data_IF_978905354924
#
_entry.id   IF_978905354924
#
_cell.length_a   1.000
_cell.length_b   1.000
_cell.length_c   1.000
_cell.angle_alpha   90.00
_cell.angle_beta   90.00
_cell.angle_gamma   90.00
#
_symmetry.space_group_name_H-M   'P 1'
#
loop_
_entity.id
_entity.type
_entity.pdbx_description
1 polymer ?
#
# COMPACT_ATOMS: atom_id res chain seq x y z
N UNK A 1 25.39 20.57 1.79
CA UNK A 1 24.91 19.59 2.86
C UNK A 1 23.47 19.87 2.25
N UNK A 2 22.72 18.75 2.12
CA UNK A 2 21.25 18.13 2.16
C UNK A 2 20.59 17.18 1.30
N UNK A 3 21.76 16.13 1.36
CA UNK A 3 21.72 14.93 -0.44
C UNK A 3 21.09 13.89 1.00
N UNK A 4 20.63 13.88 2.37
CA UNK A 4 20.21 12.66 3.01
C UNK A 4 18.76 12.66 3.24
N UNK A 5 17.70 13.52 2.44
CA UNK A 5 16.76 13.42 2.51
C UNK A 5 15.89 11.83 2.21
N UNK A 6 14.92 10.99 3.04
CA UNK A 6 14.67 9.80 2.53
C UNK A 6 13.65 10.87 1.23
N UNK A 7 14.58 9.96 -0.04
CA UNK A 7 13.48 10.12 -1.52
C UNK A 7 11.85 9.74 -1.57
N UNK A 8 11.52 10.54 -1.67
CA UNK A 8 9.95 10.92 -1.59
C UNK A 8 9.44 9.15 -2.17
N UNK A 9 8.88 8.73 -1.43
CA UNK A 9 8.25 7.25 -2.29
C UNK A 9 7.44 7.83 -3.02
N UNK A 10 7.94 6.83 -4.17
CA UNK A 10 7.21 7.24 -5.80
C UNK A 10 5.79 6.85 -4.96
N UNK A 11 4.96 8.44 -5.35
CA UNK A 11 3.47 8.24 -5.58
C UNK A 11 2.69 7.69 -7.20
N UNK A 12 2.65 6.23 -6.69
CA UNK A 12 2.28 5.28 -7.87
C UNK A 12 1.14 4.87 -7.90
N UNK A 13 0.07 5.43 -6.83
CA UNK A 13 -1.20 5.66 -7.10
C UNK A 13 -1.63 6.71 -7.73
N UNK A 14 -1.10 7.74 -7.14
CA UNK A 14 -0.94 9.14 -7.96
C UNK A 14 -0.76 9.37 -9.43
N UNK A 15 0.53 8.55 -9.97
CA UNK A 15 0.56 8.27 -11.41
C UNK A 15 -0.05 7.71 -12.22
N UNK A 16 -1.07 6.35 -11.58
CA UNK A 16 -2.07 5.66 -12.08
C UNK A 16 -3.34 6.22 -12.37
N UNK A 17 -3.87 7.19 -10.94
CA UNK A 17 -5.03 8.44 -11.88
C UNK A 17 -4.86 9.05 -12.29
N UNK A 18 -3.99 9.66 -13.10
CA UNK A 18 -3.44 10.11 -14.23
C UNK A 18 -3.17 9.90 -15.54
N UNK A 19 -3.92 8.74 -15.59
CA UNK A 19 -3.32 8.13 -16.62
C UNK A 19 -5.02 7.83 -17.42
N UNK A 20 -4.44 8.62 -18.65
CA UNK A 20 -5.87 8.63 -19.86
C UNK A 20 -6.57 7.24 -20.44
N UNK A 21 -7.87 6.84 -19.87
CA UNK A 21 -8.41 5.85 -20.43
C UNK A 21 -9.14 5.87 -21.01
N UNK A 22 -9.53 6.39 -21.97
CA UNK A 22 -10.05 6.76 -23.13
C UNK A 22 -9.56 6.56 -24.01
N UNK A 23 -8.67 5.35 -24.56
CA UNK A 23 -8.29 4.94 -25.75
C UNK A 23 -7.91 3.40 -25.36
N UNK A 24 -8.73 2.78 -24.20
CA UNK A 24 -8.86 1.80 -23.55
C UNK A 24 -10.13 0.82 -24.26
N UNK A 25 -10.02 -0.72 -24.58
CA UNK A 25 -11.10 -1.08 -24.84
C UNK A 25 -11.75 -1.73 -23.38
N UNK A 26 -12.86 -2.67 -23.05
CA UNK A 26 -13.70 -2.62 -22.45
C UNK A 26 -12.74 -4.14 -21.45
N UNK A 27 -12.15 -4.78 -22.34
CA UNK A 27 -11.38 -5.97 -22.05
C UNK A 27 -9.98 -5.87 -21.54
N UNK A 28 -9.23 -4.73 -21.91
CA UNK A 28 -8.27 -3.85 -21.22
C UNK A 28 -8.13 -3.48 -19.75
N UNK A 29 -10.03 -2.66 -19.93
CA UNK A 29 -10.06 -2.06 -18.86
C UNK A 29 -10.47 -2.99 -17.77
N UNK A 30 -10.84 -4.30 -18.18
CA UNK A 30 -11.23 -4.73 -17.15
C UNK A 30 -10.21 -6.24 -16.23
N UNK A 31 -8.80 -5.79 -17.74
CA UNK A 31 -7.46 -6.67 -17.40
C UNK A 31 -6.99 -5.92 -16.16
N UNK A 32 -6.75 -4.39 -16.44
CA UNK A 32 -6.67 -3.73 -15.62
C UNK A 32 -6.98 -3.70 -14.10
N UNK A 33 -8.35 -3.86 -14.38
CA UNK A 33 -9.22 -3.55 -12.80
C UNK A 33 -8.60 -5.10 -11.79
N UNK A 34 -8.61 -6.08 -12.46
CA UNK A 34 -8.55 -7.29 -12.21
C UNK A 34 -7.19 -7.06 -11.60
N UNK A 35 -5.85 -6.59 -12.27
CA UNK A 35 -4.35 -6.26 -11.79
C UNK A 35 -4.60 -5.58 -10.13
N UNK A 36 -5.48 -4.44 -10.36
CA UNK A 36 -5.31 -3.24 -9.38
C UNK A 36 -6.28 -3.72 -7.57
N UNK A 37 -7.23 -4.87 -8.34
CA UNK A 37 -7.79 -5.17 -7.00
C UNK A 37 -6.43 -6.48 -6.51
N UNK A 38 -6.00 -7.20 -7.37
CA UNK A 38 -4.86 -8.00 -6.16
C UNK A 38 -3.65 -7.65 -5.73
N UNK A 39 -3.79 -6.17 -6.54
CA UNK A 39 -2.59 -4.98 -5.84
C UNK A 39 -3.29 -4.63 -4.51
N UNK A 40 -4.36 -4.12 -4.67
CA UNK A 40 -5.50 -4.14 -3.56
C UNK A 40 -5.04 -4.89 -1.66
N UNK A 41 -5.07 -6.32 -2.49
CA UNK A 41 -5.68 -7.24 -1.70
C UNK A 41 -4.12 -7.20 -1.37
N UNK A 42 -2.83 -7.63 -2.00
CA UNK A 42 -1.71 -7.37 -1.77
C UNK A 42 -1.00 -6.50 0.06
N UNK A 43 -1.62 -5.40 -0.59
CA UNK A 43 -1.46 -4.59 0.27
C UNK A 43 -2.05 -4.06 2.00
N UNK A 44 -3.09 -4.97 1.73
CA UNK A 44 -3.88 -4.89 3.19
C UNK A 44 -3.30 -5.95 3.69
N UNK A 45 -3.10 -7.29 2.85
CA UNK A 45 -2.57 -8.29 3.71
C UNK A 45 -1.23 -8.06 4.38
N UNK A 46 -0.79 -7.28 3.62
CA UNK A 46 0.64 -6.69 4.14
C UNK A 46 0.91 -5.50 5.30
N UNK A 47 -0.53 -4.64 5.48
CA UNK A 47 -0.42 -3.98 6.27
C UNK A 47 -1.25 -4.84 7.82
N UNK A 48 -2.18 -5.74 7.39
CA UNK A 48 -2.56 -6.53 8.57
C UNK A 48 -1.64 -6.97 9.44
N UNK A 49 -0.67 -7.63 8.59
CA UNK A 49 -0.01 -8.00 9.42
C UNK A 49 1.36 -7.31 10.12
N UNK A 50 1.76 -6.63 9.51
CA UNK A 50 2.13 -5.38 10.38
C UNK A 50 1.45 -4.56 11.76
N UNK A 51 0.24 -4.68 11.63
CA UNK A 51 -0.69 -4.30 12.43
C UNK A 51 -0.58 -5.60 13.99
N UNK A 52 -0.68 -6.89 13.53
CA UNK A 52 -0.18 -8.23 13.97
C UNK A 52 0.91 -8.29 14.86
N UNK A 53 1.17 -7.52 14.29
CA UNK A 53 3.38 -7.69 14.50
C UNK A 53 3.40 -6.52 15.84
N UNK A 54 2.55 -5.03 15.72
CA UNK A 54 2.44 -3.92 16.86
C UNK A 54 1.81 -4.58 17.96
N UNK A 55 0.72 -4.95 17.35
CA UNK A 55 -0.84 -5.51 18.57
C UNK A 55 0.45 -6.69 19.22
N UNK A 56 1.04 -7.94 18.74
CA UNK A 56 1.85 -8.52 19.94
C UNK A 56 2.94 -7.64 20.33
N UNK A 57 3.27 -7.30 20.04
CA UNK A 57 4.86 -6.09 20.73
C UNK A 57 4.05 -5.31 22.10
N UNK A 58 3.08 -4.68 21.58
CA UNK A 58 2.13 -3.89 22.64
C UNK A 58 1.45 -4.49 23.65
N UNK A 59 1.56 -6.34 23.35
CA UNK A 59 0.93 -7.29 24.40
C UNK A 59 1.94 -7.52 25.05
N UNK A 60 3.30 -7.48 24.70
CA UNK A 60 4.84 -8.05 25.24
C UNK A 60 5.43 -7.12 26.49
N UNK A 61 5.04 -5.91 26.17
CA UNK A 61 5.89 -4.87 26.65
C UNK A 61 5.08 -3.86 27.42
N UNK A 62 3.87 -4.15 27.37
CA UNK A 62 3.02 -3.65 28.62
C UNK A 62 3.54 -3.40 29.77
N UNK A 63 4.12 -2.59 30.47
CA UNK A 63 4.11 -2.00 32.18
C UNK A 63 3.17 -2.99 32.86
N UNK A 64 3.57 -4.06 33.52
CA UNK A 64 2.81 -4.45 34.82
C UNK A 64 2.26 -3.40 35.36
N UNK A 65 1.33 -2.71 35.42
CA UNK A 65 0.30 -1.67 36.52
C UNK A 65 0.16 -2.53 37.72
N UNK A 66 1.60 -1.61 38.78
CA UNK A 66 1.26 -2.18 39.78
C UNK A 66 0.36 -1.53 40.89
#
# INVERSE_FOLDING_TARGET
MDDDLPRPRSDAAGLLAKEALDSYSQDELAERIALLEAEIARVRAHRDRASAHRAAADALFRPRSS
#
